data_IF_824349879323
#
_entry.id   IF_824349879323
#
_cell.length_a   1.000
_cell.length_b   1.000
_cell.length_c   1.000
_cell.angle_alpha   90.00
_cell.angle_beta   90.00
_cell.angle_gamma   90.00
#
_symmetry.space_group_name_H-M   'P 1'
#
loop_
_entity.id
_entity.type
_entity.pdbx_description
1 polymer ?
#
# COMPACT_ATOMS: atom_id res chain seq x y z
N UNK A 1 -9.23 21.59 2.09
CA UNK A 1 -8.62 21.24 0.46
C UNK A 1 -8.42 23.01 -0.16
N UNK A 2 -8.36 23.90 0.67
CA UNK A 2 -7.47 25.17 -0.22
C UNK A 2 -6.55 25.54 -0.20
N UNK A 3 -5.81 24.96 1.30
CA UNK A 3 -4.58 24.82 0.92
C UNK A 3 -3.75 23.87 0.26
N UNK A 4 -3.72 22.50 -0.36
CA UNK A 4 -3.53 22.05 -1.39
C UNK A 4 -3.90 22.33 -2.61
N UNK A 5 -4.90 23.30 -3.04
CA UNK A 5 -5.34 23.77 -4.66
C UNK A 5 -4.01 25.40 -4.33
N UNK A 6 -3.90 26.07 -3.31
CA UNK A 6 -3.14 26.93 -3.31
C UNK A 6 -1.47 26.56 -3.38
N UNK A 7 -0.91 25.19 -2.81
CA UNK A 7 -0.10 24.52 -3.14
C UNK A 7 0.12 24.18 -4.79
N UNK A 8 -0.65 23.79 -5.30
CA UNK A 8 -0.94 23.21 -6.84
C UNK A 8 -0.77 24.24 -7.30
N UNK A 9 -1.30 25.73 -7.01
CA UNK A 9 -0.90 26.68 -8.07
C UNK A 9 0.48 27.30 -7.83
N UNK A 10 0.95 27.55 -6.72
CA UNK A 10 2.53 27.35 -6.31
C UNK A 10 3.25 26.77 -7.20
N UNK A 11 3.41 25.91 -7.18
CA UNK A 11 3.84 24.78 -8.12
C UNK A 11 3.84 25.22 -9.28
N UNK A 12 2.75 25.16 -10.09
CA UNK A 12 2.31 25.42 -11.51
C UNK A 12 2.93 26.81 -11.93
N UNK A 13 2.96 27.79 -10.98
CA UNK A 13 3.53 29.27 -11.31
C UNK A 13 5.03 28.93 -11.46
N UNK A 14 5.61 28.63 -10.48
CA UNK A 14 7.31 28.79 -10.13
C UNK A 14 8.19 27.36 -11.50
N UNK A 15 7.17 26.51 -11.22
CA UNK A 15 7.57 25.21 -12.03
C UNK A 15 6.89 24.55 -12.77
N UNK A 16 6.33 25.74 -14.07
CA UNK A 16 5.37 24.89 -14.76
C UNK A 16 5.55 23.63 -15.64
N UNK A 17 6.56 23.62 -16.10
CA UNK A 17 6.83 22.06 -17.01
C UNK A 17 7.67 20.91 -15.95
N UNK A 18 7.82 21.05 -14.70
CA UNK A 18 8.04 20.13 -14.10
C UNK A 18 6.34 19.42 -13.56
N UNK A 19 5.67 20.73 -12.90
CA UNK A 19 3.81 20.41 -12.93
C UNK A 19 3.10 19.62 -14.06
N UNK A 20 3.33 20.42 -15.07
CA UNK A 20 2.91 19.50 -16.03
C UNK A 20 3.51 18.08 -16.56
N UNK A 21 4.80 17.88 -16.76
CA UNK A 21 5.29 16.89 -16.62
C UNK A 21 4.90 15.56 -15.52
N UNK A 22 4.70 15.73 -14.46
CA UNK A 22 3.98 15.37 -13.46
C UNK A 22 3.20 14.74 -13.74
N UNK A 23 2.06 15.94 -14.02
CA UNK A 23 0.77 15.36 -14.38
C UNK A 23 0.24 14.54 -15.49
N UNK A 24 1.21 14.03 -16.29
CA UNK A 24 1.24 13.46 -17.45
C UNK A 24 1.61 12.04 -16.64
N UNK A 25 2.75 11.93 -15.78
CA UNK A 25 2.87 10.81 -15.02
C UNK A 25 1.00 9.80 -14.27
N UNK A 26 0.45 11.04 -13.76
CA UNK A 26 -1.17 10.17 -13.54
C UNK A 26 -1.15 9.16 -14.21
N UNK A 27 -1.36 9.03 -15.70
CA UNK A 27 -1.21 7.66 -16.41
C UNK A 27 -0.30 6.66 -16.33
N UNK A 28 -0.92 5.05 -16.75
CA UNK A 28 0.28 4.77 -16.00
C UNK A 28 1.16 4.14 -17.03
N UNK A 29 0.38 4.44 -18.46
CA UNK A 29 1.41 4.20 -19.40
C UNK A 29 2.65 5.58 -19.87
N UNK A 30 2.37 6.50 -19.24
CA UNK A 30 3.39 7.26 -19.31
C UNK A 30 4.69 6.98 -18.37
N UNK A 31 3.83 6.36 -17.28
CA UNK A 31 5.42 5.68 -16.23
C UNK A 31 5.81 4.16 -16.51
N UNK A 32 4.84 3.43 -17.75
CA UNK A 32 5.91 2.35 -18.34
C UNK A 32 6.66 2.78 -19.45
N UNK A 33 6.59 3.87 -20.19
CA UNK A 33 7.68 4.26 -20.76
C UNK A 33 8.75 4.61 -20.31
N UNK A 34 8.53 5.75 -18.96
CA UNK A 34 9.77 5.81 -18.41
C UNK A 34 10.80 4.28 -17.85
N UNK A 35 10.38 3.06 -17.36
CA UNK A 35 10.49 2.16 -16.72
C UNK A 35 10.43 0.73 -17.54
N UNK A 36 10.52 1.40 -19.23
CA UNK A 36 10.65 -0.20 -19.70
C UNK A 36 11.47 -0.85 -19.22
N UNK A 37 11.33 -2.06 -19.45
CA UNK A 37 11.94 -3.78 -19.57
C UNK A 37 12.91 -3.90 -20.76
N UNK A 38 12.19 -3.23 -21.81
CA UNK A 38 12.42 -3.65 -23.09
C UNK A 38 14.27 -3.11 -23.48
N UNK A 39 14.12 -1.95 -22.60
CA UNK A 39 15.31 -1.74 -22.75
C UNK A 39 15.75 -0.37 -21.61
N UNK A 40 15.91 -1.17 -20.67
CA UNK A 40 16.07 -0.53 -19.54
C UNK A 40 17.48 0.41 -19.45
N UNK A 41 17.04 1.33 -18.17
CA UNK A 41 17.91 2.89 -18.09
C UNK A 41 17.83 2.89 -16.85
N UNK A 42 18.74 3.93 -16.54
CA UNK A 42 18.78 4.53 -15.16
C UNK A 42 17.37 5.60 -15.45
N UNK A 43 16.61 5.50 -14.03
CA UNK A 43 15.43 6.22 -13.81
C UNK A 43 15.91 7.02 -12.72
N UNK A 44 15.34 7.79 -12.46
CA UNK A 44 15.28 9.43 -11.42
C UNK A 44 14.18 8.54 -10.54
N UNK A 45 13.73 8.72 -9.92
CA UNK A 45 12.62 8.21 -8.70
C UNK A 45 12.81 8.82 -7.73
N UNK A 46 11.43 9.61 -7.12
CA UNK A 46 11.05 10.03 -6.03
C UNK A 46 10.18 9.34 -4.78
N UNK A 47 10.35 9.01 -3.76
CA UNK A 47 9.79 8.87 -2.87
C UNK A 47 10.07 8.47 -1.75
N UNK A 48 9.35 9.08 -0.85
CA UNK A 48 9.56 9.18 0.84
C UNK A 48 9.89 7.89 1.48
N UNK A 49 10.20 6.73 0.78
CA UNK A 49 11.24 5.37 1.06
C UNK A 49 12.82 5.88 0.87
N UNK A 50 12.78 6.92 0.44
CA UNK A 50 14.49 7.02 0.12
C UNK A 50 15.08 7.73 1.25
N UNK A 51 14.10 8.29 2.51
CA UNK A 51 14.53 9.16 3.13
C UNK A 51 14.42 10.63 2.75
N UNK A 52 14.38 11.63 4.01
CA UNK A 52 14.49 13.08 3.43
C UNK A 52 15.92 13.50 3.48
N UNK A 53 17.32 12.70 3.91
CA UNK A 53 18.46 13.36 4.07
C UNK A 53 19.02 13.04 2.34
N UNK A 54 18.67 12.26 1.79
CA UNK A 54 18.91 11.53 0.37
C UNK A 54 17.97 13.04 -0.63
N UNK A 55 17.09 13.88 -0.12
CA UNK A 55 15.91 14.30 -0.92
C UNK A 55 14.61 13.71 -1.39
N UNK A 56 14.70 12.34 -0.47
CA UNK A 56 13.62 11.62 -1.14
C UNK A 56 13.89 11.26 -2.92
N UNK A 57 15.43 10.96 -3.07
CA UNK A 57 15.80 10.97 -4.80
C UNK A 57 16.26 9.73 -4.16
N UNK A 58 15.86 8.69 -5.17
CA UNK A 58 17.15 7.70 -5.95
C UNK A 58 17.42 7.74 -7.63
N UNK A 59 18.79 7.29 -7.82
CA UNK A 59 18.77 6.75 -9.47
C UNK A 59 18.15 4.97 -9.26
N UNK A 60 17.14 4.50 -9.85
CA UNK A 60 17.32 3.42 -9.86
C UNK A 60 17.00 2.31 -11.19
N UNK A 61 17.29 1.33 -11.30
CA UNK A 61 17.35 -0.03 -12.78
C UNK A 61 15.82 -0.56 -12.30
N UNK A 62 15.44 -0.95 -13.60
CA UNK A 62 14.49 -1.56 -13.86
C UNK A 62 14.87 -2.97 -13.94
N UNK A 63 14.48 -3.97 -13.20
CA UNK A 63 14.93 -4.68 -12.95
C UNK A 63 13.94 -6.15 -13.71
N UNK A 64 12.50 -5.81 -13.47
CA UNK A 64 11.90 -6.83 -13.91
C UNK A 64 10.42 -6.63 -13.25
N UNK A 65 9.19 -7.04 -14.06
CA UNK A 65 7.72 -7.02 -14.21
C UNK A 65 7.56 -7.76 -12.55
N UNK A 66 6.56 -7.49 -11.36
CA UNK A 66 6.47 -8.35 -10.36
C UNK A 66 5.42 -9.43 -10.96
N UNK A 67 5.85 -10.64 -10.32
CA UNK A 67 5.20 -11.94 -11.10
C UNK A 67 4.01 -11.72 -10.60
N UNK A 68 3.47 -11.11 -9.67
CA UNK A 68 1.72 -11.69 -8.91
C UNK A 68 0.99 -9.99 -9.18
N UNK A 69 1.60 -8.70 -9.69
CA UNK A 69 1.38 -7.51 -9.31
C UNK A 69 1.75 -6.80 -10.81
N UNK A 70 0.91 -6.76 -11.73
CA UNK A 70 1.04 -6.18 -13.23
C UNK A 70 1.10 -4.87 -12.74
N UNK A 71 0.90 -4.26 -11.72
CA UNK A 71 1.08 -2.61 -11.81
C UNK A 71 2.12 -2.61 -10.64
N UNK A 72 3.27 -3.27 -10.42
CA UNK A 72 4.80 -3.31 -10.05
C UNK A 72 5.73 -3.55 -10.79
N UNK A 73 7.15 -2.77 -10.99
CA UNK A 73 8.04 -3.02 -11.53
C UNK A 73 8.93 -2.96 -10.61
N UNK A 74 9.69 -4.43 -10.38
CA UNK A 74 10.87 -4.31 -9.37
C UNK A 74 11.75 -3.10 -9.90
N UNK A 75 12.70 -2.61 -9.34
CA UNK A 75 13.78 -1.89 -8.84
C UNK A 75 14.67 -2.11 -8.18
N UNK A 76 16.28 -1.97 -8.83
CA UNK A 76 17.34 -1.75 -7.88
C UNK A 76 17.68 -0.30 -7.60
N UNK A 77 18.18 0.25 -6.17
CA UNK A 77 18.90 1.73 -6.38
C UNK A 77 20.19 1.52 -6.67
N UNK A 78 20.57 2.24 -7.67
CA UNK A 78 22.03 2.59 -8.26
C UNK A 78 22.77 2.81 -7.00
N UNK A 79 22.53 3.60 -6.15
CA UNK A 79 23.45 4.05 -5.06
C UNK A 79 24.30 2.24 -4.56
N UNK A 80 24.01 1.31 -4.58
CA UNK A 80 24.45 0.18 -4.18
C UNK A 80 25.01 -0.71 -5.89
N UNK A 81 25.84 -1.84 -5.46
CA UNK A 81 26.40 -2.23 -6.79
C UNK A 81 25.07 -3.88 -6.94
N UNK A 82 24.78 -3.43 -7.91
CA UNK A 82 23.63 -4.50 -8.53
C UNK A 82 24.35 -5.95 -9.05
N UNK A 83 25.84 -6.24 -8.97
CA UNK A 83 26.69 -7.35 -9.01
C UNK A 83 26.06 -8.10 -7.78
N UNK A 84 25.36 -7.95 -6.81
CA UNK A 84 25.50 -8.19 -5.46
C UNK A 84 24.25 -9.38 -5.63
N UNK A 85 23.27 -9.42 -6.63
CA UNK A 85 22.65 -9.94 -6.92
C UNK A 85 22.83 -11.83 -7.42
N UNK A 86 24.40 -11.14 -8.63
CA UNK A 86 25.14 -12.63 -8.72
C UNK A 86 25.37 -13.62 -7.91
N UNK A 87 24.47 -14.83 -7.58
CA UNK A 87 24.73 -15.72 -7.04
C UNK A 87 24.08 -16.18 -5.75
N UNK A 88 23.10 -15.08 -5.56
CA UNK A 88 21.89 -15.24 -4.84
C UNK A 88 21.04 -16.25 -4.82
N UNK A 89 20.26 -16.96 -3.93
CA UNK A 89 19.73 -17.96 -4.04
C UNK A 89 17.82 -17.18 -3.24
N UNK A 90 16.95 -17.44 -3.89
CA UNK A 90 15.46 -16.72 -4.01
C UNK A 90 15.35 -16.68 -2.47
N UNK A 91 16.02 -18.03 -1.59
CA UNK A 91 15.49 -17.84 0.04
C UNK A 91 16.66 -17.04 0.68
N UNK A 92 17.41 -16.99 0.17
CA UNK A 92 18.55 -15.27 0.96
C UNK A 92 17.98 -14.16 0.40
N UNK A 93 17.23 -13.65 -0.74
CA UNK A 93 16.69 -12.65 -1.26
C UNK A 93 15.72 -12.27 -0.01
N UNK A 94 14.62 -13.36 -0.17
CA UNK A 94 13.56 -13.07 0.79
C UNK A 94 13.98 -13.13 2.44
N UNK A 95 14.92 -13.72 2.84
CA UNK A 95 15.61 -13.46 4.09
C UNK A 95 15.58 -11.61 4.05
N UNK A 96 16.71 -11.33 3.34
CA UNK A 96 17.27 -9.98 3.35
C UNK A 96 16.00 -8.90 2.88
N UNK A 97 14.66 -9.37 2.23
CA UNK A 97 13.46 -8.63 1.91
C UNK A 97 12.74 -8.06 2.77
N UNK A 98 12.70 -9.38 3.45
CA UNK A 98 10.79 -9.72 4.36
C UNK A 98 11.13 -10.01 5.52
N UNK A 99 12.53 -10.14 6.49
CA UNK A 99 13.05 -9.67 7.68
C UNK A 99 12.99 -8.26 8.12
N UNK A 100 12.52 -8.23 9.30
CA UNK A 100 13.11 -7.24 9.93
C UNK A 100 14.72 -6.21 10.28
N UNK A 101 14.95 -5.28 9.40
CA UNK A 101 16.56 -5.01 9.77
C UNK A 101 17.22 -5.07 11.40
N UNK A 102 16.43 -5.25 12.44
CA UNK A 102 16.73 -5.90 13.36
C UNK A 102 17.07 -7.22 13.73
N UNK A 103 16.33 -7.90 12.65
CA UNK A 103 16.49 -9.34 12.92
C UNK A 103 17.13 -10.05 11.66
N UNK A 104 17.94 -9.37 11.18
CA UNK A 104 18.81 -9.86 10.31
C UNK A 104 19.95 -10.86 10.62
N UNK A 105 20.83 -11.54 10.55
CA UNK A 105 22.02 -11.92 10.66
C UNK A 105 22.99 -10.90 10.94
N UNK A 106 24.05 -10.69 11.77
CA UNK A 106 25.57 -10.05 11.68
C UNK A 106 25.92 -9.87 10.68
N UNK A 107 26.11 -8.51 9.85
CA UNK A 107 26.75 -8.93 8.83
C UNK A 107 26.24 -8.74 7.79
N UNK A 108 24.29 -9.06 7.69
CA UNK A 108 23.90 -9.56 6.14
C UNK A 108 22.71 -7.79 6.66
N UNK A 109 23.31 -7.00 5.51
CA UNK A 109 22.42 -6.11 4.75
C UNK A 109 21.22 -6.15 3.79
N UNK A 110 19.81 -5.55 4.40
CA UNK A 110 18.69 -5.36 3.60
C UNK A 110 19.11 -4.85 1.96
N UNK A 111 18.82 -5.99 1.19
CA UNK A 111 18.93 -5.57 -0.73
C UNK A 111 17.96 -4.78 -0.77
N UNK A 112 18.84 -3.16 -1.53
CA UNK A 112 18.53 -1.89 -1.99
C UNK A 112 17.23 -2.27 -3.17
N UNK A 113 16.05 -3.46 -2.95
CA UNK A 113 15.65 -3.88 -3.93
C UNK A 113 14.45 -2.69 -2.94
N UNK A 114 13.05 -2.14 -4.23
CA UNK A 114 12.33 -1.62 -4.22
C UNK A 114 10.58 -2.61 -4.97
N UNK A 115 10.12 -2.02 -5.23
CA UNK A 115 8.89 -2.28 -6.24
C UNK A 115 8.19 -0.30 -6.65
N UNK A 116 7.87 -0.68 -7.81
CA UNK A 116 7.19 0.83 -8.08
C UNK A 116 6.11 0.49 -8.26
N UNK A 117 5.16 1.48 -7.96
CA UNK A 117 3.37 0.77 -8.66
C UNK A 117 3.21 2.01 -9.47
N UNK A 118 2.58 1.44 -10.94
CA UNK A 118 2.93 2.44 -12.13
C UNK A 118 1.55 3.05 -11.92
N UNK A 119 0.53 2.31 -11.04
CA UNK A 119 -1.15 2.96 -11.11
C UNK A 119 -0.90 3.66 -10.21
N UNK A 120 -0.05 4.09 -9.17
CA UNK A 120 0.55 5.47 -7.97
C UNK A 120 0.63 6.65 -8.43
N UNK A 121 0.62 7.27 -9.52
CA UNK A 121 1.14 8.42 -9.90
C UNK A 121 2.34 8.46 -9.33
N UNK A 122 3.83 7.62 -9.91
CA UNK A 122 4.67 7.70 -9.14
C UNK A 122 5.71 8.53 -9.46
N UNK A 123 6.55 9.44 -9.34
CA UNK A 123 7.63 10.22 -10.23
C UNK A 123 8.62 9.19 -10.82
N UNK A 124 8.73 9.48 -11.97
CA UNK A 124 9.67 8.74 -12.87
C UNK A 124 10.57 9.41 -14.05
N UNK A 125 11.88 9.37 -14.11
CA UNK A 125 11.96 10.19 -15.22
C UNK A 125 13.64 9.27 -15.66
N UNK A 126 13.33 8.81 -16.88
CA UNK A 126 14.95 8.53 -17.64
C UNK A 126 15.50 9.49 -17.63
N UNK A 127 15.24 10.39 -18.19
CA UNK A 127 16.24 11.70 -17.88
C UNK A 127 16.90 12.47 -17.43
N UNK A 128 17.96 11.77 -16.86
CA UNK A 128 18.70 12.18 -15.85
C UNK A 128 19.39 13.43 -15.55
N UNK A 129 19.20 14.23 -17.02
CA UNK A 129 20.02 15.30 -16.85
C UNK A 129 18.53 16.48 -16.20
N UNK A 130 17.22 16.04 -15.30
CA UNK A 130 16.14 16.54 -14.45
C UNK A 130 16.89 16.96 -13.38
N UNK A 131 18.04 15.84 -13.12
CA UNK A 131 18.85 15.95 -11.64
C UNK A 131 19.51 17.29 -12.06
N UNK A 132 20.66 17.11 -12.99
CA UNK A 132 21.44 18.20 -12.70
C UNK A 132 22.37 18.21 -11.51
N UNK A 133 23.93 18.74 -11.91
CA UNK A 133 25.04 18.08 -11.26
C UNK A 133 25.35 19.05 -9.70
N UNK A 134 24.31 19.79 -9.68
CA UNK A 134 24.62 20.53 -8.40
C UNK A 134 23.18 19.88 -7.57
N UNK A 135 22.10 19.49 -7.76
CA UNK A 135 21.27 18.72 -6.79
C UNK A 135 21.97 16.95 -6.84
N UNK A 136 22.30 16.97 -7.31
CA UNK A 136 23.34 15.26 -7.41
C UNK A 136 24.31 15.42 -6.06
N UNK A 137 25.29 16.68 -6.44
CA UNK A 137 26.18 17.04 -5.13
C UNK A 137 25.11 17.41 -3.65
N UNK A 138 24.58 18.48 -3.86
CA UNK A 138 23.79 18.61 -2.78
C UNK A 138 22.72 17.25 -2.07
N UNK A 139 22.27 16.53 -2.76
CA UNK A 139 21.64 15.06 -2.22
C UNK A 139 22.97 14.22 -1.91
N UNK A 140 23.76 14.36 -1.94
CA UNK A 140 25.60 13.23 -1.80
C UNK A 140 25.29 12.12 -3.20
N UNK A 141 24.20 12.54 -4.40
CA UNK A 141 24.62 11.50 -4.92
C UNK A 141 26.27 11.11 -5.80
N UNK A 142 26.94 9.77 -6.12
CA UNK A 142 28.08 9.54 -6.56
C UNK A 142 27.14 9.21 -8.12
N UNK A 143 27.31 10.30 -8.93
CA UNK A 143 26.88 9.51 -10.35
C UNK A 143 28.12 8.88 -10.88
N UNK A 144 29.32 8.85 -10.58
CA UNK A 144 30.28 8.07 -11.38
C UNK A 144 30.01 6.70 -10.82
N UNK A 145 29.55 6.62 -9.28
CA UNK A 145 29.03 5.64 -9.39
C UNK A 145 27.98 4.79 -9.74
N UNK A 146 26.64 5.46 -9.93
CA UNK A 146 25.82 4.84 -10.39
C UNK A 146 25.87 4.03 -11.84
N UNK A 147 26.91 5.69 -12.63
CA UNK A 147 26.92 5.06 -13.67
C UNK A 147 27.96 3.31 -14.01
N UNK A 148 28.65 3.20 -13.15
CA UNK A 148 29.04 1.66 -13.17
C UNK A 148 28.60 0.95 -12.45
N UNK A 149 27.35 1.10 -12.02
CA UNK A 149 26.16 0.11 -11.21
C UNK A 149 25.56 -0.14 -12.17
N UNK A 150 24.94 0.80 -13.16
CA UNK A 150 24.01 0.79 -14.11
C UNK A 150 24.93 0.02 -15.59
N UNK A 151 26.04 -0.12 -15.47
CA UNK A 151 26.51 -1.19 -16.61
C UNK A 151 26.78 -2.81 -16.09
N UNK A 152 26.82 -2.60 -14.60
CA UNK A 152 26.84 -3.72 -13.64
C UNK A 152 25.32 -4.38 -13.98
N UNK A 153 24.25 -3.85 -13.99
CA UNK A 153 23.12 -4.18 -13.86
C UNK A 153 22.78 -4.58 -15.21
N UNK A 154 23.10 -3.83 -16.25
CA UNK A 154 22.87 -4.23 -17.98
C UNK A 154 23.42 -5.62 -18.12
N UNK A 155 24.43 -6.00 -17.44
CA UNK A 155 25.32 -6.86 -17.72
C UNK A 155 25.44 -8.31 -16.61
N UNK A 156 23.42 -8.22 -15.97
CA UNK A 156 22.96 -8.91 -15.20
C UNK A 156 22.00 -9.75 -16.20
N UNK A 157 21.62 -11.38 -16.18
CA UNK A 157 21.16 -12.09 -16.39
C UNK A 157 20.13 -12.20 -16.91
N UNK A 158 18.47 -12.36 -17.20
CA UNK A 158 17.31 -12.56 -16.93
C UNK A 158 16.87 -12.90 -15.72
N UNK A 159 16.49 -12.00 -14.84
CA UNK A 159 15.93 -12.94 -13.20
C UNK A 159 14.58 -13.09 -12.94
N UNK A 160 14.02 -13.61 -14.67
CA UNK A 160 12.81 -13.16 -14.27
C UNK A 160 11.63 -14.77 -13.08
N UNK A 161 12.77 -15.72 -13.55
CA UNK A 161 12.75 -16.81 -12.92
C UNK A 161 12.91 -16.51 -11.27
N UNK A 162 14.02 -16.05 -10.54
CA UNK A 162 14.45 -15.79 -9.95
C UNK A 162 13.33 -14.67 -8.51
N UNK A 163 13.23 -13.85 -9.16
CA UNK A 163 11.55 -12.95 -8.57
C UNK A 163 10.66 -14.16 -8.35
N UNK A 164 10.29 -14.39 -9.62
CA UNK A 164 8.80 -15.38 -9.36
C UNK A 164 8.98 -16.67 -7.98
N UNK A 165 9.81 -16.70 -7.69
CA UNK A 165 10.49 -17.76 -6.67
C UNK A 165 10.22 -16.68 -5.46
N UNK A 166 11.12 -15.72 -5.86
CA UNK A 166 11.54 -14.71 -4.23
C UNK A 166 9.79 -13.76 -3.89
N UNK A 167 9.18 -13.39 -4.95
CA UNK A 167 7.51 -13.29 -4.59
C UNK A 167 6.75 -14.11 -4.52
N UNK A 168 6.77 -15.89 -4.62
CA UNK A 168 5.88 -16.60 -4.00
C UNK A 168 5.02 -16.51 -2.93
N UNK A 169 4.01 -15.98 -2.74
CA UNK A 169 3.39 -15.97 -1.19
C UNK A 169 2.92 -17.51 -1.26
N UNK A 170 3.48 -17.66 0.29
CA UNK A 170 2.49 -18.63 0.59
C UNK A 170 1.29 -18.64 1.47
N UNK A 171 0.51 -19.41 1.24
CA UNK A 171 -1.04 -19.53 1.36
C UNK A 171 -1.40 -19.21 3.36
N UNK A 172 -1.35 -17.82 3.43
CA UNK A 172 -1.49 -17.02 4.90
C UNK A 172 -2.97 -17.80 4.99
N UNK A 173 -3.09 -17.32 7.06
CA UNK A 173 -4.93 -17.76 7.36
C UNK A 173 -5.69 -16.87 6.71
N UNK A 174 -7.20 -17.51 6.75
CA UNK A 174 -7.99 -16.56 5.91
C UNK A 174 -8.20 -15.52 6.38
N UNK A 175 -8.73 -14.60 5.66
CA UNK A 175 -8.49 -13.18 6.28
C UNK A 175 -10.30 -12.85 6.61
N UNK A 176 -10.57 -11.75 7.21
CA UNK A 176 -11.84 -11.53 7.92
C UNK A 176 -12.26 -10.87 6.74
N UNK A 177 -13.43 -10.69 6.13
CA UNK A 177 -14.43 -10.11 4.84
C UNK A 177 -13.32 -8.75 4.74
N UNK A 178 -13.57 -7.99 5.90
CA UNK A 178 -13.97 -6.26 5.53
C UNK A 178 -12.18 -5.96 5.44
N UNK A 179 -11.18 -7.51 5.89
CA UNK A 179 -9.81 -7.37 6.13
C UNK A 179 -9.19 -7.29 4.45
N UNK A 180 -10.23 -8.12 3.97
CA UNK A 180 -9.85 -8.63 2.30
C UNK A 180 -9.54 -8.02 1.37
N UNK A 181 -9.43 -6.71 0.66
CA UNK A 181 -10.39 -6.26 0.00
C UNK A 181 -9.10 -6.47 -1.38
N UNK A 182 -8.18 -7.13 -0.84
CA UNK A 182 -7.02 -7.56 -1.98
C UNK A 182 -6.90 -8.48 -2.06
N UNK A 183 -7.88 -9.31 -1.37
CA UNK A 183 -7.73 -11.03 -1.92
C UNK A 183 -8.37 -11.34 -3.16
N UNK A 184 -8.79 -10.73 -4.01
CA UNK A 184 -8.92 -10.73 -5.76
C UNK A 184 -9.62 -9.75 -6.14
N UNK A 185 -9.98 -9.52 -7.29
CA UNK A 185 -11.33 -8.80 -8.11
C UNK A 185 -12.13 -9.66 -7.92
N UNK A 186 -13.77 -9.10 -7.77
CA UNK A 186 -14.75 -9.41 -7.85
C UNK A 186 -14.92 -9.74 -9.65
N UNK A 187 -15.62 -11.08 -9.71
CA UNK A 187 -16.06 -11.23 -10.97
C UNK A 187 -17.11 -10.43 -11.83
N UNK A 188 -16.91 -10.53 -13.34
CA UNK A 188 -18.18 -9.90 -14.24
C UNK A 188 -19.32 -10.29 -13.52
N UNK A 189 -19.34 -11.42 -13.27
CA UNK A 189 -20.86 -11.79 -12.60
C UNK A 189 -21.47 -11.44 -11.27
N UNK A 190 -20.64 -11.43 -10.54
CA UNK A 190 -20.75 -10.87 -9.01
C UNK A 190 -20.76 -9.25 -9.17
N UNK A 191 -20.37 -8.63 -9.97
CA UNK A 191 -20.07 -6.80 -10.02
C UNK A 191 -21.87 -6.86 -10.61
N UNK A 192 -22.36 -7.60 -11.55
CA UNK A 192 -23.49 -7.06 -11.73
C UNK A 192 -24.33 -7.50 -10.81
N UNK A 193 -24.52 -8.39 -10.50
CA UNK A 193 -25.22 -8.96 -9.05
C UNK A 193 -25.46 -7.47 -8.03
N UNK A 194 -24.30 -6.94 -7.68
CA UNK A 194 -23.63 -6.10 -6.58
C UNK A 194 -24.32 -4.84 -7.13
N UNK A 195 -24.34 -4.69 -8.63
CA UNK A 195 -24.99 -3.42 -9.31
C UNK A 195 -26.47 -3.20 -8.55
N UNK A 196 -26.87 -4.50 -9.23
CA UNK A 196 -28.65 -4.87 -9.21
C UNK A 196 -29.22 -4.02 -7.48
N UNK A 197 -28.61 -5.23 -6.76
CA UNK A 197 -28.56 -4.81 -5.28
C UNK A 197 -28.59 -3.28 -4.77
N UNK A 198 -28.02 -2.93 -4.94
CA UNK A 198 -27.26 -1.22 -4.67
C UNK A 198 -28.57 -0.51 -5.32
N UNK A 199 -29.39 -1.02 -5.91
CA UNK A 199 -30.59 -0.05 -6.56
C UNK A 199 -31.75 -0.53 -5.45
N UNK A 200 -31.83 -1.54 -4.85
CA UNK A 200 -32.73 -1.97 -4.37
C UNK A 200 -32.96 -1.50 -2.67
N UNK A 201 -34.34 -1.27 -2.47
CA UNK A 201 -34.58 -1.11 -1.25
C UNK A 201 -34.25 -1.73 -0.12
N UNK A 202 -34.29 -1.43 1.79
CA UNK A 202 -33.69 -2.01 2.52
C UNK A 202 -34.79 -2.97 2.66
N UNK A 203 -35.97 -3.44 2.43
CA UNK A 203 -36.81 -4.37 2.31
C UNK A 203 -36.48 -5.10 1.49
N UNK A 204 -36.35 -4.91 0.22
CA UNK A 204 -36.12 -5.90 -0.87
C UNK A 204 -34.55 -6.59 -0.97
N UNK A 205 -34.07 -6.01 -0.05
CA UNK A 205 -32.61 -6.25 0.04
C UNK A 205 -32.33 -7.44 0.94
N UNK A 206 -33.16 -7.34 1.72
CA UNK A 206 -33.55 -8.36 2.71
C UNK A 206 -33.81 -9.92 2.47
N UNK A 207 -35.00 -9.80 1.44
CA UNK A 207 -35.15 -10.82 0.58
C UNK A 207 -34.36 -11.54 -0.80
N UNK A 208 -33.46 -11.09 -0.93
CA UNK A 208 -32.35 -11.25 -2.12
C UNK A 208 -31.61 -12.94 -1.40
N UNK A 209 -31.90 -13.45 -1.73
CA UNK A 209 -30.85 -14.65 -1.92
C UNK A 209 -30.20 -14.91 -2.89
N UNK A 210 -29.11 -14.40 -3.13
CA UNK A 210 -28.14 -13.97 -4.40
C UNK A 210 -27.03 -15.12 -3.66
N UNK A 211 -26.53 -16.40 -4.88
CA UNK A 211 -25.22 -16.55 -5.03
C UNK A 211 -24.18 -16.26 -5.38
N UNK A 212 -23.16 -15.40 -5.07
CA UNK A 212 -22.21 -14.82 -5.44
C UNK A 212 -21.38 -16.14 -5.76
N UNK A 213 -20.12 -16.00 -6.73
CA UNK A 213 -18.76 -16.90 -7.13
C UNK A 213 -18.02 -16.51 -5.98
N UNK A 214 -17.54 -15.51 -5.89
CA UNK A 214 -16.70 -15.17 -4.40
C UNK A 214 -17.41 -15.35 -3.61
N UNK A 215 -17.01 -16.35 -2.51
CA UNK A 215 -17.91 -16.51 -0.90
C UNK A 215 -18.20 -15.13 -0.11
N UNK A 216 -17.20 -14.61 -0.14
CA UNK A 216 -17.09 -13.52 0.36
C UNK A 216 -17.88 -12.23 0.44
N UNK A 217 -18.87 -12.74 -1.09
CA UNK A 217 -19.49 -11.29 -0.48
C UNK A 217 -20.95 -11.73 -0.11
N UNK A 218 -21.01 -13.13 -0.14
CA UNK A 218 -22.42 -13.45 1.10
C UNK A 218 -21.95 -12.19 2.52
N UNK A 219 -21.00 -12.45 3.10
CA UNK A 219 -20.74 -12.47 4.29
C UNK A 219 -20.69 -10.78 4.28
N UNK A 220 -20.32 -9.77 3.20
CA UNK A 220 -19.89 -8.75 3.19
C UNK A 220 -21.37 -8.07 3.04
N UNK A 221 -22.33 -8.76 2.19
CA UNK A 221 -23.84 -8.30 1.81
C UNK A 221 -24.59 -8.73 3.38
N UNK A 222 -24.32 -9.47 4.21
CA UNK A 222 -25.23 -9.32 5.44
C UNK A 222 -24.39 -8.97 6.71
N UNK A 223 -23.08 -7.95 6.43
CA UNK A 223 -22.67 -6.92 7.39
C UNK A 223 -23.29 -5.58 6.97
N UNK A 224 -22.74 -5.44 5.78
CA UNK A 224 -23.83 -4.34 4.86
C UNK A 224 -25.30 -4.62 5.29
N UNK A 225 -25.94 -5.14 5.50
CA UNK A 225 -27.41 -5.09 5.79
C UNK A 225 -27.47 -4.67 7.45
N UNK A 226 -26.82 -5.49 8.15
CA UNK A 226 -25.93 -5.73 9.46
C UNK A 226 -25.74 -3.96 10.11
N UNK A 227 -25.07 -3.49 9.66
CA UNK A 227 -24.60 -1.92 9.96
C UNK A 227 -25.52 -1.18 9.48
N UNK A 228 -26.29 -0.68 8.54
CA UNK A 228 -27.21 0.09 7.92
C UNK A 228 -28.87 -0.39 8.00
N UNK A 229 -29.36 -1.42 7.81
CA UNK A 229 -30.57 -1.64 7.50
C UNK A 229 -30.63 -2.76 8.65
N UNK A 230 -30.55 -2.56 10.15
CA UNK A 230 -30.63 -3.34 11.62
C UNK A 230 -32.02 -4.03 11.49
N UNK A 231 -32.97 -3.06 11.17
CA UNK A 231 -34.53 -3.61 11.54
C UNK A 231 -35.05 -4.36 10.80
N UNK A 232 -34.33 -4.68 9.15
CA UNK A 232 -34.38 -5.72 8.21
C UNK A 232 -33.65 -6.87 8.75
N UNK A 233 -33.62 -7.17 9.40
CA UNK A 233 -32.42 -8.44 10.51
C UNK A 233 -33.96 -9.34 10.75
N UNK A 234 -33.54 -10.81 10.18
CA UNK A 234 -34.66 -11.41 10.98
C UNK A 234 -33.86 -11.69 12.42
N UNK A 235 -34.75 -12.55 13.62
CA UNK A 235 -34.59 -12.76 14.92
C UNK A 235 -33.28 -13.60 15.18
N UNK A 236 -33.01 -13.94 14.07
CA UNK A 236 -31.75 -14.75 14.18
C UNK A 236 -30.02 -14.27 13.19
N UNK A 237 -30.60 -13.42 12.50
CA UNK A 237 -29.83 -12.81 12.19
C UNK A 237 -29.24 -11.49 13.23
N UNK A 238 -30.70 -10.89 13.87
CA UNK A 238 -29.97 -10.02 14.63
C UNK A 238 -29.01 -10.74 15.64
N UNK A 239 -29.09 -12.00 16.06
CA UNK A 239 -28.17 -13.03 17.40
C UNK A 239 -26.95 -13.23 16.64
N UNK A 240 -27.23 -13.27 15.11
CA UNK A 240 -25.91 -13.33 14.49
C UNK A 240 -24.57 -12.54 14.65
N UNK A 241 -25.58 -11.44 14.25
CA UNK A 241 -25.13 -10.34 14.50
C UNK A 241 -24.49 -9.21 15.46
N UNK A 242 -24.97 -9.37 16.88
CA UNK A 242 -24.78 -9.22 18.17
C UNK A 242 -23.99 -10.15 18.54
N UNK A 243 -23.58 -11.60 18.58
CA UNK A 243 -22.72 -12.41 18.29
C UNK A 243 -21.13 -12.23 17.92
N UNK A 244 -21.26 -11.37 16.86
CA UNK A 244 -20.26 -11.36 15.92
C UNK A 244 -19.62 -9.76 16.39
N UNK A 245 -20.66 -8.74 16.76
CA UNK A 245 -20.28 -7.33 17.83
C UNK A 245 -19.73 -7.73 18.73
N UNK A 246 -19.96 -8.62 19.82
CA UNK A 246 -19.63 -9.21 21.33
C UNK A 246 -18.28 -9.72 21.20
N UNK A 247 -17.69 -10.64 20.19
CA UNK A 247 -16.81 -11.22 19.74
C UNK A 247 -15.49 -10.08 19.51
N UNK A 248 -16.05 -9.29 18.11
CA UNK A 248 -15.04 -8.03 17.92
C UNK A 248 -14.83 -7.12 18.77
N UNK A 249 -15.47 -6.28 19.66
CA UNK A 249 -15.42 -6.20 20.52
C UNK A 249 -14.37 -6.62 22.12
N UNK A 250 -14.95 -8.12 22.41
CA UNK A 250 -14.25 -8.56 23.16
C UNK A 250 -12.48 -8.81 22.73
N UNK A 251 -12.37 -9.09 21.50
CA UNK A 251 -11.02 -8.97 21.01
C UNK A 251 -10.09 -7.66 21.27
N UNK A 252 -11.28 -6.86 21.10
CA UNK A 252 -10.21 -5.41 21.03
C UNK A 252 -10.58 -4.49 21.89
N UNK A 253 -10.97 -4.63 23.06
CA UNK A 253 -11.43 -4.28 24.34
C UNK A 253 -10.51 -3.79 25.83
N UNK A 254 -9.28 -5.13 25.28
CA UNK A 254 -8.09 -4.66 26.76
C UNK A 254 -7.11 -3.42 25.79
N UNK A 255 -6.54 -3.81 24.51
CA UNK A 255 -5.66 -3.37 23.51
C UNK A 255 -6.72 -1.29 24.05
N UNK A 256 -7.77 -1.15 23.97
CA UNK A 256 -8.60 -0.09 23.29
C UNK A 256 -8.14 0.67 25.17
N UNK A 257 -8.40 -0.41 26.17
CA UNK A 257 -8.16 0.10 27.34
C UNK A 257 -7.54 0.93 28.17
N UNK A 258 -6.27 0.07 27.69
CA UNK A 258 -4.61 0.71 28.01
C UNK A 258 -4.57 1.51 27.08
N UNK A 259 -5.02 1.72 25.77
CA UNK A 259 -3.82 2.52 25.07
C UNK A 259 -5.36 4.26 25.97
N UNK A 260 -6.42 4.10 25.77
CA UNK A 260 -7.17 5.38 26.56
C UNK A 260 -7.02 5.78 27.85
N UNK A 261 -6.17 4.54 28.95
CA UNK A 261 -5.21 4.95 29.88
C UNK A 261 -3.86 5.70 29.73
N UNK A 262 -3.03 5.09 28.96
CA UNK A 262 -1.31 5.55 28.71
C UNK A 262 -2.28 7.28 28.01
N UNK A 263 -3.07 7.35 27.33
CA UNK A 263 -3.50 8.47 26.95
C UNK A 263 -4.28 9.38 27.63
N UNK A 264 -4.93 9.32 29.18
CA UNK A 264 -5.03 9.73 29.92
C UNK A 264 -4.20 10.47 31.11
N UNK A 265 -2.72 9.59 30.95
CA UNK A 265 -1.39 9.59 31.84
C UNK A 265 -0.77 10.84 31.39
N UNK A 266 -1.18 11.16 30.17
CA UNK A 266 0.05 11.99 29.48
C UNK A 266 -0.48 13.63 29.46
N UNK A 267 0.20 14.83 29.23
CA UNK A 267 -0.13 16.13 29.49
C UNK A 267 -1.61 16.38 28.17
N UNK A 268 -2.88 16.84 28.43
CA UNK A 268 -3.71 17.36 27.77
C UNK A 268 -3.81 18.76 27.94
N UNK A 269 -4.28 19.33 26.73
CA UNK A 269 -5.06 20.23 27.05
C UNK A 269 -6.53 19.87 27.57
N UNK A 270 -7.34 21.27 27.62
CA UNK A 270 -9.35 20.72 27.89
C UNK A 270 -9.78 19.90 27.00
N UNK A 271 -9.70 20.74 25.54
CA UNK A 271 -10.04 19.95 24.55
C UNK A 271 -9.82 18.26 24.29
N UNK A 272 -8.59 18.03 24.74
CA UNK A 272 -8.39 16.72 24.18
C UNK A 272 -8.83 15.84 25.62
N UNK A 273 -8.85 16.48 26.86
CA UNK A 273 -9.46 16.00 27.75
C UNK A 273 -11.22 15.12 27.85
N UNK A 274 -11.52 16.18 27.05
CA UNK A 274 -13.23 16.64 26.93
C UNK A 274 -13.04 15.55 25.98
N UNK A 275 -12.36 15.41 24.71
CA UNK A 275 -12.60 14.31 23.90
C UNK A 275 -12.41 13.15 24.19
N UNK A 276 -11.69 12.68 24.85
CA UNK A 276 -10.86 11.52 25.49
C UNK A 276 -12.37 10.86 26.36
N UNK A 277 -13.11 11.64 27.54
CA UNK A 277 -14.43 11.38 27.78
C UNK A 277 -15.36 11.00 27.23
N UNK A 278 -15.79 11.43 25.89
CA UNK A 278 -16.48 11.07 24.96
C UNK A 278 -16.37 9.81 24.73
N UNK A 279 -15.09 9.60 24.34
CA UNK A 279 -14.36 8.63 23.23
C UNK A 279 -14.82 7.64 24.16
N UNK A 280 -14.91 7.64 26.07
CA UNK A 280 -15.28 6.47 27.16
C UNK A 280 -16.49 6.04 27.32
N UNK A 281 -16.87 7.48 27.19
CA UNK A 281 -18.78 7.38 27.35
C UNK A 281 -19.34 6.62 26.26
N UNK A 282 -18.81 6.82 25.24
CA UNK A 282 -19.15 5.96 23.69
C UNK A 282 -19.14 4.45 23.84
N UNK A 283 -17.80 3.90 24.21
CA UNK A 283 -17.19 2.71 24.24
C UNK A 283 -18.29 1.94 25.26
N UNK A 284 -18.50 2.47 26.87
CA UNK A 284 -19.20 2.71 27.60
C UNK A 284 -20.27 1.69 27.29
N UNK A 285 -21.04 2.79 26.62
CA UNK A 285 -22.65 2.98 25.98
C UNK A 285 -22.07 1.50 25.10
N UNK A 286 -21.62 1.40 24.08
CA UNK A 286 -21.60 0.04 23.12
C UNK A 286 -21.62 -0.99 24.06
N UNK A 287 -20.67 -1.29 24.95
CA UNK A 287 -20.42 -2.33 25.99
C UNK A 287 -21.58 -2.90 26.59
N UNK A 288 -22.49 -1.59 26.99
CA UNK A 288 -23.55 -1.49 28.05
C UNK A 288 -24.76 -2.38 26.97
N UNK A 289 -24.90 -1.89 25.63
CA UNK A 289 -25.86 -2.44 24.21
C UNK A 289 -25.70 -3.55 23.84
N UNK A 290 -24.33 -3.99 24.24
CA UNK A 290 -24.13 -5.30 23.57
C UNK A 290 -24.09 -6.22 24.89
N UNK A 291 -24.24 -5.99 25.82
CA UNK A 291 -24.83 -6.71 27.10
C UNK A 291 -26.01 -8.09 26.89
#
# INVERSE_FOLDING_TARGET
MRATIALARLIRQRQPKLFDYYLTLRKKDAVKVQLSLHDPKPVLHVSGMYGVERGNLAVVWPLAAHPTNANEVIVWDLAHDPAELRGLSADDIRQRMFTRADELPEGVARLPVKTIHINKSPFVVANLKALGDDNAARWGMDLAAIHRHAEAARALPDLSALWRRVYQREAGEPQDVDQNLYGGFVSNNDRKALQKMRRLSAAQLAGEMALFEDPQLAELLFRYRARNFPDTLSGDEQKRWKAWCQARLAQSWPAFQQELAELRAGELTDGQRNLLQQVADYAASLQASLA
#
